data_IF_968502899090
#
_entry.id   IF_968502899090
#
_cell.length_a   1.000
_cell.length_b   1.000
_cell.length_c   1.000
_cell.angle_alpha   90.00
_cell.angle_beta   90.00
_cell.angle_gamma   90.00
#
_symmetry.space_group_name_H-M   'P 1'
#
loop_
_entity.id
_entity.type
_entity.pdbx_description
1 polymer ?
#
# COMPACT_ATOMS: atom_id res chain seq x y z
N UNK A 1 12.50 2.88 -6.10
CA UNK A 1 12.65 3.07 -4.79
C UNK A 1 12.84 1.57 -4.40
N UNK A 2 13.13 1.52 -2.85
CA UNK A 2 13.34 0.21 -2.10
C UNK A 2 12.21 0.22 -1.34
N UNK A 3 12.15 -1.07 -0.36
CA UNK A 3 11.20 -1.61 0.40
C UNK A 3 12.12 -2.01 1.32
N UNK A 4 13.60 -1.33 1.79
CA UNK A 4 14.08 -1.13 2.70
C UNK A 4 13.75 -0.78 4.29
N UNK A 5 13.21 0.13 3.58
CA UNK A 5 12.60 1.38 4.98
C UNK A 5 11.56 0.86 5.53
N UNK A 6 10.69 -0.21 5.00
CA UNK A 6 9.16 -0.79 5.43
C UNK A 6 9.58 -2.60 5.93
N UNK A 7 9.21 -2.21 7.54
CA UNK A 7 9.05 -3.64 8.35
C UNK A 7 7.72 -3.45 8.47
N UNK A 8 6.88 -4.71 9.37
CA UNK A 8 5.93 -4.85 10.30
C UNK A 8 6.05 -3.32 11.21
N UNK A 9 4.54 -2.51 11.25
CA UNK A 9 4.71 -1.98 12.13
C UNK A 9 5.20 -0.52 11.79
N UNK A 10 5.50 -0.38 10.83
CA UNK A 10 6.37 0.85 9.88
C UNK A 10 5.02 1.66 9.96
N UNK A 11 4.73 2.97 10.54
CA UNK A 11 3.61 4.23 9.80
C UNK A 11 4.47 4.61 8.99
N UNK A 12 3.89 4.87 7.63
CA UNK A 12 3.64 5.12 6.10
C UNK A 12 2.76 6.72 6.14
N UNK A 13 2.85 7.55 5.22
CA UNK A 13 2.27 8.41 4.95
C UNK A 13 2.16 8.63 3.26
N UNK A 14 0.60 8.60 3.04
CA UNK A 14 0.80 8.88 1.15
C UNK A 14 1.56 10.19 0.71
N UNK A 15 2.22 10.54 -0.03
CA UNK A 15 3.12 11.31 -0.72
C UNK A 15 2.84 11.91 -2.07
N UNK A 16 1.74 11.02 -2.84
CA UNK A 16 1.14 11.52 -3.97
C UNK A 16 -0.43 11.19 -3.98
N UNK A 17 -1.15 11.27 -4.49
CA UNK A 17 -2.76 10.72 -5.19
C UNK A 17 -2.49 9.41 -5.77
N UNK A 18 -3.00 8.10 -5.33
CA UNK A 18 -2.94 6.91 -6.51
C UNK A 18 -3.76 6.62 -6.13
N UNK A 19 -4.21 5.44 -7.10
CA UNK A 19 -5.55 4.32 -7.17
C UNK A 19 -4.90 3.18 -7.38
N UNK A 20 -5.56 2.30 -6.07
CA UNK A 20 -4.94 0.53 -6.15
C UNK A 20 -6.25 -0.08 -6.73
N UNK A 21 -6.08 -0.71 -7.96
CA UNK A 21 -6.69 -1.88 -7.79
C UNK A 21 -7.15 -3.04 -7.37
N UNK A 22 -7.79 -3.48 -6.82
CA UNK A 22 -8.05 -4.78 -5.59
C UNK A 22 -8.28 -5.55 -7.47
N UNK A 23 -7.70 -6.59 -7.59
CA UNK A 23 -8.56 -7.38 -8.62
C UNK A 23 -8.97 -8.57 -7.63
N UNK A 24 -10.32 -8.49 -7.76
CA UNK A 24 -11.16 -9.75 -6.52
C UNK A 24 -11.26 -11.06 -7.59
N UNK A 25 -11.30 -11.92 -7.19
CA UNK A 25 -11.51 -13.05 -7.58
C UNK A 25 -12.72 -13.66 -8.41
N UNK A 26 -13.58 -12.29 -8.30
CA UNK A 26 -15.28 -12.27 -9.21
C UNK A 26 -15.01 -11.57 -10.42
N UNK A 27 -15.56 -11.81 -11.44
CA UNK A 27 -15.72 -10.99 -12.26
C UNK A 27 -16.80 -9.80 -12.08
N UNK A 28 -16.82 -9.56 -11.29
CA UNK A 28 -18.25 -8.22 -10.72
C UNK A 28 -17.58 -7.35 -9.83
N UNK A 29 -16.80 -6.83 -10.19
CA UNK A 29 -16.36 -5.19 -9.73
C UNK A 29 -14.98 -5.69 -9.42
N UNK A 30 -14.24 -4.64 -10.39
CA UNK A 30 -12.65 -4.11 -9.46
C UNK A 30 -12.77 -2.97 -8.80
N UNK A 31 -12.68 -3.18 -7.44
CA UNK A 31 -12.40 -2.44 -6.65
C UNK A 31 -11.13 -1.50 -7.15
N UNK A 32 -11.98 -0.30 -7.49
CA UNK A 32 -10.62 0.75 -7.23
C UNK A 32 -10.54 1.79 -6.17
N UNK A 33 -9.50 1.59 -5.16
CA UNK A 33 -9.45 2.59 -4.01
C UNK A 33 -8.68 3.97 -4.38
N UNK A 34 -8.87 4.89 -3.83
CA UNK A 34 -8.15 6.38 -4.16
C UNK A 34 -7.53 5.92 -2.42
N UNK A 35 -6.23 6.67 -2.48
CA UNK A 35 -5.21 7.06 -1.51
C UNK A 35 -5.28 8.28 -1.59
N UNK A 36 -4.79 9.39 -0.94
CA UNK A 36 -4.96 10.76 -1.21
C UNK A 36 -3.52 11.40 -0.27
N UNK A 37 -2.74 12.27 -0.87
CA UNK A 37 -1.61 12.48 -0.18
C UNK A 37 -1.83 13.13 1.25
N UNK A 38 -1.28 12.80 2.03
CA UNK A 38 -1.27 13.17 3.84
C UNK A 38 -2.17 11.70 4.48
N UNK A 39 -2.89 10.84 3.21
CA UNK A 39 -3.17 9.84 4.61
C UNK A 39 -2.10 8.31 4.60
N UNK A 40 -2.23 8.57 6.26
CA UNK A 40 -1.63 7.75 7.07
C UNK A 40 -2.21 6.03 7.40
N UNK A 41 -1.09 5.91 7.51
CA UNK A 41 -1.28 3.97 7.34
C UNK A 41 -0.04 3.13 8.66
N UNK A 42 -0.19 2.16 8.03
CA UNK A 42 0.47 1.20 8.70
C UNK A 42 0.79 -0.57 8.16
N UNK A 43 2.06 -0.35 8.05
CA UNK A 43 2.56 -1.64 7.40
C UNK A 43 1.91 -2.89 8.77
N UNK A 44 2.09 -3.72 7.75
CA UNK A 44 0.87 -5.07 8.63
C UNK A 44 1.82 -6.40 8.05
N UNK A 45 1.91 -6.21 7.29
CA UNK A 45 3.12 -7.24 6.74
C UNK A 45 4.06 -6.62 5.28
N UNK A 46 5.65 -7.18 5.43
CA UNK A 46 6.42 -7.59 3.81
C UNK A 46 6.14 -8.55 3.75
N UNK A 47 5.79 -8.95 2.45
CA UNK A 47 5.44 -10.06 1.93
C UNK A 47 6.79 -10.11 0.30
N UNK A 48 7.26 -11.13 0.37
CA UNK A 48 8.59 -11.49 -0.93
C UNK A 48 8.56 -12.66 -1.71
N UNK A 49 7.91 -12.70 -2.81
CA UNK A 49 7.84 -14.03 -3.61
C UNK A 49 8.35 -13.93 -4.73
N UNK A 50 9.67 -14.57 -4.73
CA UNK A 50 10.49 -14.57 -5.69
C UNK A 50 11.30 -13.31 -6.41
N UNK A 51 10.96 -12.44 -7.33
CA UNK A 51 11.44 -10.98 -7.60
C UNK A 51 10.33 -9.97 -6.90
N UNK A 52 9.84 -10.28 -6.45
CA UNK A 52 8.28 -9.67 -6.41
C UNK A 52 8.24 -9.41 -4.99
N UNK A 53 8.03 -8.10 -4.78
CA UNK A 53 8.07 -7.90 -2.83
C UNK A 53 6.83 -6.49 -2.67
N UNK A 54 5.89 -6.93 -1.47
CA UNK A 54 4.69 -5.91 -1.81
C UNK A 54 4.71 -5.75 0.12
N UNK A 55 4.04 -4.33 0.29
CA UNK A 55 3.32 -3.92 1.71
C UNK A 55 2.15 -4.61 1.75
N UNK A 56 1.82 -5.03 2.38
CA UNK A 56 0.07 -5.35 3.32
C UNK A 56 0.22 -4.12 4.26
N UNK A 57 -0.92 -2.63 3.67
CA UNK A 57 -0.59 -1.02 4.48
C UNK A 57 -2.05 -1.36 5.12
N UNK A 58 -1.49 -1.27 6.03
CA UNK A 58 -3.49 -0.61 5.97
C UNK A 58 -3.80 1.30 6.43
N UNK A 59 -4.42 1.51 5.73
CA UNK A 59 -5.01 3.11 5.90
C UNK A 59 -6.14 3.38 6.64
N UNK A 60 -5.43 4.55 7.41
CA UNK A 60 -6.92 5.21 7.92
C UNK A 60 -7.67 5.77 6.79
N UNK A 61 -7.51 6.13 6.10
CA UNK A 61 -8.70 6.48 5.51
C UNK A 61 -9.78 5.37 4.71
N UNK A 62 -9.61 5.21 4.34
CA UNK A 62 -10.57 3.38 3.70
C UNK A 62 -10.46 2.26 4.68
N UNK A 63 -10.16 2.43 5.86
CA UNK A 63 -9.96 1.49 6.89
C UNK A 63 -10.04 0.15 6.15
N UNK A 64 -9.21 -0.22 5.69
CA UNK A 64 -8.89 -1.52 4.63
C UNK A 64 -6.95 -1.58 4.95
N UNK A 65 -7.46 -2.87 4.51
CA UNK A 65 -5.60 -3.43 4.05
C UNK A 65 -5.49 -3.44 2.52
N UNK A 66 -4.30 -2.49 1.79
CA UNK A 66 -4.00 -2.64 0.72
C UNK A 66 -2.33 -3.00 0.27
N UNK A 67 -2.82 -3.56 -0.92
CA UNK A 67 -1.28 -3.77 -1.44
C UNK A 67 -0.67 -2.93 -1.84
N UNK A 68 0.81 -2.41 -1.40
CA UNK A 68 1.41 -1.46 -2.17
C UNK A 68 2.42 -2.56 -2.96
N UNK A 69 2.50 -2.28 -4.33
CA UNK A 69 3.34 -3.31 -4.86
C UNK A 69 5.09 -1.96 -5.57
N UNK A 70 5.61 -2.65 -6.42
CA UNK A 70 7.00 -1.36 -6.75
C UNK A 70 6.27 -0.61 -7.60
N UNK A 71 5.16 -0.09 -8.32
CA UNK A 71 4.60 0.49 -8.84
C UNK A 71 4.11 1.56 -8.11
N UNK A 72 3.56 1.50 -6.91
CA UNK A 72 2.86 2.32 -5.65
C UNK A 72 3.96 2.62 -4.96
N UNK A 73 4.86 1.82 -4.60
CA UNK A 73 6.05 1.76 -3.70
C UNK A 73 6.82 3.54 -3.45
N UNK A 74 6.79 4.76 -4.42
CA UNK A 74 7.15 5.70 -4.61
C UNK A 74 6.27 6.41 -3.88
N UNK A 75 5.01 6.56 -3.94
CA UNK A 75 3.73 6.98 -3.60
C UNK A 75 3.14 7.09 -1.77
N UNK A 76 4.54 6.49 -1.27
CA UNK A 76 4.50 6.36 0.18
C UNK A 76 5.89 6.79 0.96
N UNK A 77 5.80 7.33 2.28
CA UNK A 77 7.39 7.49 3.14
C UNK A 77 7.05 6.60 4.19
N UNK A 78 8.07 6.14 4.77
CA UNK A 78 8.24 6.04 6.09
C UNK A 78 7.32 7.63 7.22
N UNK A 79 6.57 7.29 8.01
CA UNK A 79 5.92 8.29 8.85
C UNK A 79 6.43 7.68 10.31
N UNK A 80 6.67 9.23 11.25
CA UNK A 80 7.52 9.19 12.61
C UNK A 80 6.15 8.54 13.75
#
# INVERSE_FOLDING_TARGET
MSFDLYEKGTKVEAVADFEVREVMASPVGSSVRSISTGDLGEVREKRTIGPATWLIVYFDSVKRQINIDDTNIGNIKPAD
#
